data_IF_392227422344
#
_entry.id   IF_392227422344
#
_cell.length_a   1.000
_cell.length_b   1.000
_cell.length_c   1.000
_cell.angle_alpha   90.00
_cell.angle_beta   90.00
_cell.angle_gamma   90.00
#
_symmetry.space_group_name_H-M   'P 1'
#
loop_
_entity.id
_entity.type
_entity.pdbx_description
1 polymer ?
#
# COMPACT_ATOMS: atom_id res chain seq x y z
N UNK A 1 -21.90 9.70 42.04
CA UNK A 1 -22.64 9.78 40.28
C UNK A 1 -20.81 9.87 39.79
N UNK A 2 -20.90 8.82 38.68
CA UNK A 2 -19.77 8.88 37.84
C UNK A 2 -19.52 9.59 36.70
N UNK A 3 -18.92 10.72 36.89
CA UNK A 3 -18.88 11.55 35.71
C UNK A 3 -19.24 10.92 34.06
N UNK A 4 -19.66 11.95 33.29
CA UNK A 4 -20.02 11.34 31.54
C UNK A 4 -18.86 10.63 30.86
N UNK A 5 -19.27 9.78 29.97
CA UNK A 5 -18.02 9.53 29.42
C UNK A 5 -17.23 10.27 28.82
N UNK A 6 -15.45 9.75 28.95
CA UNK A 6 -14.84 10.77 27.90
C UNK A 6 -15.80 11.38 26.27
N UNK A 7 -15.15 12.15 25.36
CA UNK A 7 -15.44 12.02 24.12
C UNK A 7 -14.63 11.26 23.40
N UNK A 8 -15.31 10.87 22.02
CA UNK A 8 -14.53 9.53 21.61
C UNK A 8 -13.29 10.10 21.21
N UNK A 9 -12.07 9.00 21.17
CA UNK A 9 -11.24 8.97 20.56
C UNK A 9 -10.77 9.45 19.00
N UNK A 10 -9.55 10.63 18.40
CA UNK A 10 -9.45 10.64 17.08
C UNK A 10 -9.60 9.34 16.21
N UNK A 11 -9.89 9.40 14.80
CA UNK A 11 -9.66 8.56 14.45
C UNK A 11 -8.43 8.05 13.96
N UNK A 12 -8.26 6.73 13.75
CA UNK A 12 -7.03 6.18 13.62
C UNK A 12 -6.46 6.40 12.98
N UNK A 13 -4.79 6.35 12.31
CA UNK A 13 -4.42 6.70 11.54
C UNK A 13 -4.65 5.47 10.26
N UNK A 14 -4.74 6.50 9.17
CA UNK A 14 -5.33 5.11 8.04
C UNK A 14 -4.36 4.27 8.17
N UNK A 15 -4.28 2.93 8.71
CA UNK A 15 -3.26 2.15 8.39
C UNK A 15 -2.99 1.79 7.11
N UNK A 16 -1.62 1.71 6.61
CA UNK A 16 -1.06 2.05 5.75
C UNK A 16 -1.45 1.20 4.61
N UNK A 17 -2.24 1.17 4.09
CA UNK A 17 -3.95 0.92 3.02
C UNK A 17 -2.56 -0.68 1.74
N UNK A 18 -3.46 -1.41 2.10
CA UNK A 18 -2.45 -2.30 1.25
C UNK A 18 -3.41 -1.74 -0.13
N UNK A 19 -2.94 -1.10 -0.37
CA UNK A 19 -3.66 -0.23 -1.95
C UNK A 19 -3.13 -0.50 -3.07
N UNK A 20 -3.59 -0.47 -4.51
CA UNK A 20 -3.53 -0.64 -5.62
C UNK A 20 -2.80 0.89 -5.91
N UNK A 21 -1.53 0.69 -6.16
CA UNK A 21 -0.88 1.71 -6.85
C UNK A 21 -0.73 1.36 -8.59
N UNK A 22 -1.26 2.62 -9.28
CA UNK A 22 -1.12 2.35 -10.69
C UNK A 22 0.19 2.91 -11.58
N UNK A 23 0.96 2.70 -12.05
CA UNK A 23 2.50 2.97 -12.29
C UNK A 23 2.83 2.91 -13.61
N UNK A 24 3.08 3.72 -14.43
CA UNK A 24 3.47 3.51 -16.02
C UNK A 24 4.61 2.35 -16.51
N UNK A 25 5.42 2.08 -15.66
CA UNK A 25 6.79 1.48 -16.27
C UNK A 25 6.98 1.21 -14.54
N UNK A 26 7.95 -0.58 -15.04
CA UNK A 26 8.23 -1.42 -14.18
C UNK A 26 9.55 -0.39 -13.44
N UNK A 27 10.25 0.44 -14.18
CA UNK A 27 11.34 1.13 -13.57
C UNK A 27 10.43 2.33 -12.29
N UNK A 28 9.48 2.76 -12.91
CA UNK A 28 8.83 3.38 -11.84
C UNK A 28 8.23 2.76 -10.60
N UNK A 29 8.18 1.63 -10.50
CA UNK A 29 7.94 0.44 -9.41
C UNK A 29 8.95 0.25 -8.98
N UNK A 30 10.25 -0.12 -9.79
CA UNK A 30 11.50 -0.58 -8.81
C UNK A 30 11.84 1.02 -7.92
N UNK A 31 11.78 2.46 -8.62
CA UNK A 31 12.26 3.64 -8.30
C UNK A 31 11.46 3.68 -6.38
N UNK A 32 10.13 3.74 -7.01
CA UNK A 32 9.19 4.00 -5.53
C UNK A 32 9.14 2.64 -4.51
N UNK A 33 9.66 1.33 -4.54
CA UNK A 33 9.67 0.18 -4.25
C UNK A 33 9.95 0.54 -2.88
N UNK A 34 11.18 1.31 -2.50
CA UNK A 34 11.84 1.26 -0.85
C UNK A 34 10.47 1.92 0.10
N UNK A 35 9.56 3.22 -0.50
CA UNK A 35 8.45 3.87 0.02
C UNK A 35 7.42 2.89 0.10
N UNK A 36 7.00 1.56 -0.72
CA UNK A 36 5.93 0.73 -0.48
C UNK A 36 5.72 -0.08 0.86
N UNK A 37 4.73 -0.83 0.83
CA UNK A 37 5.31 -1.31 2.04
C UNK A 37 4.32 -3.07 1.86
N UNK A 38 5.39 -4.22 2.28
CA UNK A 38 5.31 -4.76 2.11
C UNK A 38 3.32 -5.69 2.30
N UNK A 39 2.90 -6.56 0.95
CA UNK A 39 1.64 -6.37 0.52
C UNK A 39 1.01 -5.54 -0.80
N UNK A 40 1.69 -4.11 -0.68
CA UNK A 40 1.08 -3.65 -1.55
C UNK A 40 1.04 -3.77 -3.19
N UNK A 41 -0.20 -3.59 -3.58
CA UNK A 41 -0.17 -4.31 -4.89
C UNK A 41 0.23 -3.13 -6.15
N UNK A 42 0.95 -3.17 -7.10
CA UNK A 42 1.25 -2.45 -8.08
C UNK A 42 0.78 -3.00 -9.33
N UNK A 43 0.23 -2.54 -10.26
CA UNK A 43 -0.34 -2.30 -11.40
C UNK A 43 0.22 -1.45 -12.55
N UNK A 44 1.01 -2.62 -13.49
CA UNK A 44 2.22 -1.81 -14.59
C UNK A 44 2.19 -1.57 -15.53
N UNK A 45 1.59 -0.84 -16.00
CA UNK A 45 0.22 -0.37 -17.57
C UNK A 45 0.91 -0.13 -18.47
N UNK A 46 2.97 -0.12 -18.73
CA UNK A 46 3.67 -0.96 -19.57
C UNK A 46 3.53 -2.09 -20.38
N UNK A 47 3.13 -3.40 -19.50
CA UNK A 47 2.77 -4.34 -20.18
C UNK A 47 1.37 -5.45 -19.53
N UNK A 48 0.90 -4.19 -18.62
CA UNK A 48 -0.70 -4.48 -18.16
C UNK A 48 -0.52 -5.53 -17.02
N UNK A 49 0.86 -6.05 -16.60
CA UNK A 49 1.23 -6.90 -15.44
C UNK A 49 0.63 -6.17 -14.13
N UNK A 50 0.54 -7.06 -13.13
CA UNK A 50 0.09 -6.85 -11.58
C UNK A 50 1.26 -7.38 -10.97
N UNK A 51 1.86 -6.72 -10.18
CA UNK A 51 2.96 -6.97 -9.27
C UNK A 51 2.35 -7.06 -7.67
N UNK A 52 2.94 -8.01 -6.36
CA UNK A 52 2.83 -7.77 -5.31
C UNK A 52 4.26 -7.19 -4.07
N UNK A 53 4.38 -6.42 -3.52
CA UNK A 53 5.22 -6.13 -2.71
C UNK A 53 5.66 -7.67 -1.67
N UNK A 54 7.12 -8.27 -1.92
CA UNK A 54 6.81 -9.07 -0.85
C UNK A 54 8.46 -8.52 0.16
N UNK A 55 8.96 -9.26 0.99
CA UNK A 55 9.72 -8.74 1.76
C UNK A 55 11.15 -8.16 0.76
N UNK A 56 11.52 -9.02 0.03
CA UNK A 56 12.90 -9.30 -0.31
C UNK A 56 12.34 -8.51 -1.99
N UNK A 57 11.27 -8.26 -1.96
CA UNK A 57 11.26 -7.47 -3.85
C UNK A 57 10.07 -7.90 -4.51
N UNK A 58 9.43 -7.61 -5.91
CA UNK A 58 7.85 -8.11 -6.25
C UNK A 58 8.06 -9.39 -6.99
N UNK A 59 6.92 -9.76 -6.32
CA UNK A 59 6.63 -10.91 -6.91
C UNK A 59 5.00 -10.46 -8.11
N UNK A 60 5.46 -11.23 -9.38
CA UNK A 60 4.16 -11.27 -10.39
C UNK A 60 3.11 -12.05 -9.86
N UNK A 61 2.19 -11.36 -10.52
CA UNK A 61 0.78 -12.10 -10.13
C UNK A 61 -0.39 -12.30 -11.05
N UNK A 62 -0.19 -11.46 -12.01
CA UNK A 62 -0.97 -11.59 -13.17
C UNK A 62 -0.06 -11.38 -14.60
#
# INVERSE_FOLDING_TARGET
>A
IVGPPGPPGPPGSAASASGVTVLQTYQTMLSISRSLHEGTLAYVMEHGDLYIRVRDGWRQVY
#
